data_IF_275061490162
#
_entry.id   IF_275061490162
#
_cell.length_a   1.000
_cell.length_b   1.000
_cell.length_c   1.000
_cell.angle_alpha   90.00
_cell.angle_beta   90.00
_cell.angle_gamma   90.00
#
_symmetry.space_group_name_H-M   'P 1'
#
loop_
_entity.id
_entity.type
_entity.pdbx_description
1 polymer ?
#
# COMPACT_ATOMS: atom_id res chain seq x y z
N UNK A 1 14.11 -1.96 6.52
CA UNK A 1 12.80 -2.41 6.92
C UNK A 1 12.57 -3.39 6.18
N UNK A 2 12.64 -4.91 6.41
CA UNK A 2 13.10 -6.11 6.07
C UNK A 2 11.55 -7.11 6.74
N UNK A 3 10.46 -6.34 6.29
CA UNK A 3 9.02 -7.35 6.13
C UNK A 3 9.30 -7.81 4.35
N UNK A 4 9.36 -8.75 4.37
CA UNK A 4 9.22 -9.12 3.11
C UNK A 4 7.85 -8.89 2.22
N UNK A 5 7.16 -8.02 1.90
CA UNK A 5 6.20 -7.89 1.20
C UNK A 5 5.51 -9.04 0.53
N UNK A 6 4.44 -9.42 1.32
CA UNK A 6 3.80 -10.73 0.44
C UNK A 6 2.56 -10.67 -0.64
N UNK A 7 4.03 -10.43 -1.53
CA UNK A 7 2.88 -10.11 -2.80
C UNK A 7 1.61 -11.06 -3.02
N UNK A 8 1.37 -12.16 -2.87
CA UNK A 8 0.67 -12.39 -3.01
C UNK A 8 -0.97 -12.03 -2.01
N UNK A 9 -0.94 -11.66 -1.41
CA UNK A 9 -2.14 -10.49 -0.39
C UNK A 9 -2.34 -9.38 -0.71
N UNK A 10 -1.80 -9.08 -2.00
CA UNK A 10 -1.71 -7.86 -2.63
C UNK A 10 -3.13 -7.70 -3.72
N UNK A 11 -4.01 -6.94 -3.71
CA UNK A 11 -4.92 -6.25 -4.53
C UNK A 11 -4.29 -5.99 -5.80
N UNK A 12 -5.06 -5.94 -7.03
CA UNK A 12 -4.35 -5.34 -8.36
C UNK A 12 -3.98 -4.22 -8.52
N UNK A 13 -4.50 -3.35 -7.60
CA UNK A 13 -4.17 -1.66 -7.09
C UNK A 13 -2.68 -1.56 -6.34
N UNK A 14 -2.32 -2.16 -5.80
CA UNK A 14 -1.31 -1.96 -4.86
C UNK A 14 -0.16 -3.22 -5.47
N UNK A 15 -0.79 -3.95 -6.56
CA UNK A 15 0.35 -4.27 -7.38
C UNK A 15 0.69 -3.89 -8.44
N UNK A 16 0.00 -2.35 -8.67
CA UNK A 16 0.14 -1.46 -9.68
C UNK A 16 0.47 -0.44 -8.86
N UNK A 17 0.35 -0.45 -8.21
CA UNK A 17 1.20 1.26 -7.12
C UNK A 17 3.03 0.70 -6.84
N UNK A 18 3.18 -0.80 -6.49
CA UNK A 18 4.26 -1.26 -6.05
C UNK A 18 5.43 -1.14 -7.30
N UNK A 19 4.64 -1.71 -8.43
CA UNK A 19 5.11 -1.66 -9.59
C UNK A 19 5.61 -0.49 -10.54
N UNK A 20 4.74 0.45 -10.22
CA UNK A 20 4.58 2.21 -10.75
C UNK A 20 5.90 2.76 -9.65
N UNK A 21 6.12 2.20 -8.44
CA UNK A 21 7.06 3.39 -7.56
C UNK A 21 8.31 3.15 -8.12
N UNK A 22 8.40 1.44 -8.83
CA UNK A 22 9.42 0.97 -9.00
C UNK A 22 9.73 1.15 -10.55
N UNK A 23 9.50 2.37 -11.14
CA UNK A 23 9.51 3.22 -12.47
C UNK A 23 9.15 1.67 -13.56
N UNK A 24 7.78 0.85 -13.52
CA UNK A 24 7.37 0.23 -14.47
C UNK A 24 6.55 0.28 -14.87
N UNK A 25 6.38 0.64 -16.23
CA UNK A 25 4.54 0.56 -16.52
C UNK A 25 4.04 -0.52 -16.61
N UNK A 26 3.14 -0.73 -16.81
CA UNK A 26 1.86 -1.47 -16.18
C UNK A 26 0.56 -1.14 -17.95
N UNK A 27 0.66 -2.24 -19.09
CA UNK A 27 -0.59 -2.22 -19.30
C UNK A 27 -1.93 -2.28 -18.87
N UNK A 28 -2.87 -2.11 -19.49
CA UNK A 28 -4.66 -1.32 -19.24
C UNK A 28 -5.15 -2.20 -18.86
N UNK A 29 -4.53 -3.58 -19.20
CA UNK A 29 -5.17 -4.95 -19.37
C UNK A 29 -4.63 -6.36 -18.03
N UNK A 30 -3.32 -5.36 -17.92
CA UNK A 30 -2.57 -6.42 -16.97
C UNK A 30 -3.35 -7.37 -15.95
N UNK A 31 -2.60 -8.70 -16.19
CA UNK A 31 -3.63 -9.67 -15.17
C UNK A 31 -2.81 -9.85 -13.75
N UNK A 32 -3.94 -9.57 -12.63
CA UNK A 32 -3.18 -9.87 -11.34
C UNK A 32 -2.04 -10.97 -11.11
N UNK A 33 -2.15 -11.99 -11.26
CA UNK A 33 -0.97 -13.32 -11.74
C UNK A 33 0.38 -12.77 -12.60
N UNK A 34 0.21 -11.91 -13.67
CA UNK A 34 1.30 -11.03 -14.73
C UNK A 34 2.32 -9.75 -13.77
N UNK A 35 1.03 -9.22 -12.89
CA UNK A 35 1.64 -8.20 -12.06
C UNK A 35 2.65 -9.02 -10.79
N UNK A 36 1.95 -9.91 -10.15
CA UNK A 36 2.62 -10.61 -9.13
C UNK A 36 3.93 -10.73 -9.68
N UNK A 37 3.94 -11.83 -11.14
CA UNK A 37 4.82 -12.48 -11.39
C UNK A 37 6.16 -10.70 -11.95
N UNK A 38 5.89 -9.94 -12.21
CA UNK A 38 6.95 -8.74 -12.63
C UNK A 38 7.22 -8.30 -10.94
N UNK A 39 6.41 -8.06 -10.15
CA UNK A 39 6.62 -7.82 -9.07
C UNK A 39 7.96 -8.18 -7.80
N UNK A 40 7.40 -9.58 -8.02
CA UNK A 40 8.47 -10.99 -7.84
C UNK A 40 9.88 -10.47 -8.44
N UNK A 41 10.06 -10.64 -9.70
CA UNK A 41 11.01 -10.12 -10.55
C UNK A 41 11.60 -9.05 -9.78
N UNK A 42 10.75 -7.72 -9.71
CA UNK A 42 11.71 -6.96 -8.92
C UNK A 42 12.23 -6.28 -8.19
N UNK A 43 11.52 -7.41 -7.16
CA UNK A 43 12.32 -7.23 -5.72
C UNK A 43 13.12 -8.26 -6.13
N UNK A 44 13.15 -9.74 -6.36
CA UNK A 44 14.28 -10.74 -6.51
C UNK A 44 15.94 -9.64 -7.11
N UNK A 45 15.03 -8.85 -8.20
CA UNK A 45 16.67 -7.70 -8.97
C UNK A 45 16.70 -6.74 -8.07
N UNK A 46 15.83 -6.09 -7.19
CA UNK A 46 16.42 -5.58 -5.86
C UNK A 46 16.13 -3.80 -6.52
N UNK A 47 15.21 -4.01 -7.73
CA UNK A 47 14.92 -2.91 -8.12
C UNK A 47 14.29 -1.63 -7.12
N UNK A 48 14.79 -0.33 -7.03
CA UNK A 48 14.48 0.35 -5.67
C UNK A 48 13.30 1.00 -6.39
N UNK A 49 12.88 1.50 -5.30
CA UNK A 49 11.55 2.47 -5.09
C UNK A 49 12.27 3.87 -5.08
N UNK A 50 11.61 4.76 -6.54
CA UNK A 50 11.75 6.07 -5.99
C UNK A 50 10.93 7.25 -6.93
N UNK A 51 10.35 7.84 -5.92
CA UNK A 51 9.21 8.52 -5.98
C UNK A 51 9.32 9.56 -7.32
N UNK A 52 10.12 9.57 -8.14
CA UNK A 52 10.21 10.47 -8.82
C UNK A 52 9.58 9.79 -10.57
N UNK A 53 9.37 8.46 -10.00
CA UNK A 53 8.48 7.53 -10.53
C UNK A 53 6.93 7.89 -10.83
N UNK A 54 6.44 8.43 -9.65
CA UNK A 54 4.92 9.12 -9.05
C UNK A 54 4.98 10.50 -9.40
N UNK A 55 6.17 11.06 -10.40
CA UNK A 55 5.96 12.88 -10.76
C UNK A 55 4.70 12.71 -11.85
N UNK A 56 3.70 13.30 -11.84
CA UNK A 56 2.52 13.59 -12.64
C UNK A 56 1.49 12.14 -12.71
N UNK A 57 1.82 11.09 -11.93
CA UNK A 57 1.28 10.17 -11.83
C UNK A 57 0.24 9.72 -10.89
N UNK A 58 0.57 10.61 -9.51
CA UNK A 58 -0.06 10.72 -8.12
C UNK A 58 -0.79 11.94 -7.90
N UNK A 59 -1.57 12.15 -7.69
CA UNK A 59 -2.25 13.00 -6.74
C UNK A 59 -2.37 13.15 -5.42
N UNK A 60 -2.10 13.89 -4.43
CA UNK A 60 -1.68 13.27 -2.95
C UNK A 60 -3.53 13.54 -2.08
N UNK A 61 -3.50 14.30 -2.94
CA UNK A 61 -5.63 14.33 -2.40
C UNK A 61 -6.51 13.26 -2.83
N UNK A 62 -5.99 12.52 -3.75
CA UNK A 62 -6.84 11.53 -4.41
C UNK A 62 -6.05 10.16 -3.86
N UNK A 63 -4.73 10.46 -3.42
CA UNK A 63 -4.21 9.06 -2.35
C UNK A 63 -4.45 9.53 -1.18
N UNK A 64 -4.80 10.60 -0.39
CA UNK A 64 -5.76 10.64 0.94
C UNK A 64 -7.20 9.59 0.67
N UNK A 65 -7.77 9.92 -0.33
CA UNK A 65 -9.24 8.82 -0.38
C UNK A 65 -9.06 7.77 -0.10
N UNK A 66 -8.09 7.36 -1.25
CA UNK A 66 -7.73 6.07 -1.55
C UNK A 66 -7.04 5.17 -0.32
N UNK A 67 -6.43 5.84 0.71
CA UNK A 67 -6.16 5.79 2.04
C UNK A 67 -7.00 5.33 3.02
N UNK A 68 -7.99 6.35 2.86
CA UNK A 68 -8.60 6.16 3.76
C UNK A 68 -9.82 5.31 3.89
N UNK A 69 -10.15 5.04 2.68
CA UNK A 69 -10.97 3.59 2.51
C UNK A 69 -10.36 2.49 2.82
N UNK A 70 -9.27 2.12 2.36
CA UNK A 70 -8.19 1.21 3.04
C UNK A 70 -8.11 1.10 4.10
N UNK A 71 -8.01 2.26 5.03
CA UNK A 71 -7.78 1.98 6.28
C UNK A 71 -9.05 1.62 7.14
N UNK A 72 -10.34 1.82 6.63
CA UNK A 72 -11.30 1.86 6.82
C UNK A 72 -11.71 0.12 7.00
N UNK A 73 -11.62 -0.04 5.58
CA UNK A 73 -11.53 -1.29 5.17
C UNK A 73 -10.88 -2.50 5.86
N UNK A 74 -8.83 -2.17 6.25
CA UNK A 74 -8.39 -2.65 7.52
C UNK A 74 -9.16 -2.70 8.90
N UNK A 75 -9.46 -1.64 9.23
CA UNK A 75 -10.09 -1.54 10.56
C UNK A 75 -11.33 -2.45 10.80
N UNK A 76 -12.37 -2.82 9.86
CA UNK A 76 -13.34 -3.45 9.84
C UNK A 76 -12.74 -5.02 9.50
N UNK A 77 -12.11 -5.18 8.42
CA UNK A 77 -11.70 -6.44 8.53
C UNK A 77 -10.48 -7.19 9.94
N UNK A 78 -10.16 -6.21 10.90
CA UNK A 78 -9.24 -6.55 11.86
C UNK A 78 -10.44 -6.82 13.40
N UNK A 79 -11.24 -6.16 13.24
CA UNK A 79 -12.60 -6.35 14.24
C UNK A 79 -13.37 -7.52 14.05
N UNK A 80 -13.52 -7.86 12.57
CA UNK A 80 -14.01 -9.34 12.55
C UNK A 80 -13.24 -10.05 12.57
N UNK A 81 -11.69 -10.54 12.90
CA UNK A 81 -10.95 -11.38 13.21
C UNK A 81 -11.04 -11.74 14.48
N UNK A 82 -11.27 -12.57 14.73
CA UNK A 82 -11.91 -13.41 15.80
C UNK A 82 -11.03 -14.41 16.65
N UNK A 83 -10.78 -15.11 17.70
CA UNK A 83 -10.46 -16.54 17.53
C UNK A 83 -10.25 -17.29 16.98
N UNK A 84 -10.91 -17.79 16.16
CA UNK A 84 -11.27 -18.44 15.25
C UNK A 84 -10.75 -18.00 13.80
N UNK A 85 -9.99 -16.93 13.16
CA UNK A 85 -9.56 -16.60 11.86
C UNK A 85 -8.74 -17.02 11.36
N UNK A 86 -8.39 -17.24 10.11
CA UNK A 86 -7.88 -18.14 9.81
C UNK A 86 -6.61 -17.09 9.51
N UNK A 87 -5.08 -17.76 9.86
CA UNK A 87 -3.61 -17.53 9.65
C UNK A 87 -3.45 -16.38 8.56
N UNK A 88 -4.72 -17.18 7.32
CA UNK A 88 -4.75 -16.38 6.25
C UNK A 88 -5.12 -15.08 5.98
N UNK A 89 -6.22 -14.93 6.78
CA UNK A 89 -7.02 -13.81 6.71
C UNK A 89 -6.15 -12.40 7.72
N UNK A 90 -5.36 -12.88 8.86
CA UNK A 90 -4.25 -12.11 9.51
C UNK A 90 -3.53 -11.88 8.63
N UNK A 91 -3.15 -12.39 7.92
CA UNK A 91 -1.88 -11.87 7.53
C UNK A 91 -1.90 -11.17 5.84
N UNK A 92 -3.28 -11.23 5.30
CA UNK A 92 -3.97 -9.98 4.58
C UNK A 92 -4.01 -8.96 4.98
N UNK A 93 -4.96 -8.95 6.48
CA UNK A 93 -4.74 -7.70 6.52
C UNK A 93 -3.32 -6.84 7.68
N UNK A 94 -2.41 -7.29 7.68
CA UNK A 94 -1.14 -7.61 8.39
C UNK A 94 -0.47 -6.46 6.81
N UNK A 95 -0.15 -7.28 5.82
CA UNK A 95 0.02 -6.94 4.03
C UNK A 95 -0.66 -5.89 4.10
N UNK A 96 -2.24 -5.55 3.82
CA UNK A 96 -2.84 -4.55 4.12
C UNK A 96 -2.46 -3.34 4.52
N UNK A 97 -2.24 -3.83 6.04
CA UNK A 97 -1.71 -2.36 6.90
C UNK A 97 -0.18 -2.03 6.45
N UNK A 98 0.44 -2.78 6.23
CA UNK A 98 1.88 -2.39 5.79
C UNK A 98 2.08 -1.58 4.47
N UNK A 99 1.26 -1.84 3.80
CA UNK A 99 1.08 -1.28 2.26
C UNK A 99 0.69 -0.03 2.01
N UNK A 100 -0.63 0.21 3.10
CA UNK A 100 -0.94 1.68 3.82
C UNK A 100 0.43 2.77 4.38
N UNK A 101 1.13 1.87 5.19
CA UNK A 101 2.39 2.69 6.20
C UNK A 101 3.01 3.18 5.12
N UNK A 102 3.38 2.52 4.06
CA UNK A 102 4.20 2.65 2.77
C UNK A 102 4.01 3.57 1.92
N UNK A 103 2.47 3.62 1.85
CA UNK A 103 2.07 4.94 1.00
C UNK A 103 2.13 6.18 1.67
N UNK A 104 1.56 5.85 2.86
CA UNK A 104 1.51 7.85 3.70
C UNK A 104 2.93 7.63 3.72
N UNK A 105 4.01 7.11 4.07
CA UNK A 105 5.42 7.55 4.45
C UNK A 105 5.64 7.89 2.92
N UNK A 106 5.03 7.46 1.62
CA UNK A 106 6.14 8.46 0.23
C UNK A 106 5.15 9.49 0.44
N UNK A 107 3.74 9.30 0.51
CA UNK A 107 3.16 11.08 0.81
C UNK A 107 3.95 12.21 1.93
N UNK A 108 4.40 11.73 2.58
CA UNK A 108 5.22 12.95 3.78
C UNK A 108 6.96 12.50 3.08
N UNK A 109 6.99 11.63 2.33
CA UNK A 109 8.98 11.85 2.10
C UNK A 109 8.64 12.76 1.24
N UNK A 110 7.65 13.02 -0.17
CA UNK A 110 7.78 13.37 -1.07
C UNK A 110 6.93 14.90 -1.24
N UNK A 111 6.80 15.27 -0.04
CA UNK A 111 5.79 16.51 0.19
C UNK A 111 4.56 16.73 -0.64
N UNK A 112 3.82 15.36 -1.13
CA UNK A 112 2.68 15.62 -1.95
C UNK A 112 1.56 16.20 -1.46
N UNK A 113 1.43 16.50 -0.21
CA UNK A 113 0.90 17.07 0.24
C UNK A 113 1.44 18.37 1.03
N UNK A 114 1.42 19.30 2.08
CA UNK A 114 1.23 19.86 2.91
C UNK A 114 1.31 19.48 3.71
N UNK A 115 2.70 20.12 4.79
CA UNK A 115 3.21 19.39 5.95
C UNK A 115 2.40 19.86 7.42
N UNK A 116 1.22 20.03 7.12
CA UNK A 116 -0.18 21.01 8.35
C UNK A 116 -1.03 19.98 7.26
N UNK A 117 -1.35 18.75 6.61
CA UNK A 117 -2.01 18.32 6.18
C UNK A 117 -3.31 17.49 7.18
N UNK A 118 -3.85 18.16 7.64
CA UNK A 118 -5.18 17.50 8.78
C UNK A 118 -5.50 15.95 8.70
N UNK A 119 -5.88 15.62 7.66
CA UNK A 119 -5.99 14.47 6.99
C UNK A 119 -4.94 13.84 6.92
N UNK A 120 -3.98 13.66 6.85
CA UNK A 120 -2.05 12.88 6.63
C UNK A 120 -2.36 12.59 8.10
N UNK A 121 -2.28 13.45 9.00
CA UNK A 121 -2.41 13.46 10.16
C UNK A 121 -3.26 12.42 10.83
N UNK A 122 -4.36 12.86 10.55
CA UNK A 122 -5.32 11.77 10.62
C UNK A 122 -5.03 10.62 10.57
N UNK A 123 -5.38 10.06 9.27
CA UNK A 123 -5.12 8.50 8.84
C UNK A 123 -3.77 8.16 9.18
N UNK A 124 -2.39 8.80 9.52
CA UNK A 124 -1.49 8.08 10.55
C UNK A 124 -1.60 7.67 11.78
N UNK A 125 -2.53 8.09 12.31
CA UNK A 125 -3.08 8.18 13.80
C UNK A 125 -4.07 7.04 13.58
N UNK A 126 -4.99 6.69 12.63
CA UNK A 126 -5.93 5.61 12.71
C UNK A 126 -5.19 4.11 12.36
N UNK A 127 -3.82 4.09 11.29
CA UNK A 127 -3.75 3.09 11.07
C UNK A 127 -2.45 2.71 12.07
N UNK A 128 -2.08 3.56 13.38
CA UNK A 128 -1.61 3.39 14.43
C UNK A 128 -2.66 2.35 15.40
N UNK A 129 -3.82 2.89 15.12
CA UNK A 129 -4.88 2.19 16.08
C UNK A 129 -5.30 0.72 15.50
N UNK A 130 -4.93 0.73 14.34
CA UNK A 130 -5.06 -1.15 13.92
C UNK A 130 -3.94 -1.51 14.48
N UNK A 131 -2.75 -1.11 15.42
CA UNK A 131 -1.61 -1.66 16.17
C UNK A 131 -1.76 -3.05 17.46
N UNK A 132 -3.36 -2.02 17.87
CA UNK A 132 -3.80 -2.58 19.72
C UNK A 132 -4.70 -3.29 19.80
#
# INVERSE_FOLDING_TARGET
>A
MSGRMKVDFLSKDELEYELKFRGIEIPDRSLVVDLRKKLRKCINEEVKCEAKNFEGKIVGKNELEILSSKINQCKETVQELGQDSSPVDVLRAETKKEHCKVRLGVLQKFKLLDNENIEYSKLVSELKDVEQ
#
